data_IF_282692910156
#
_entry.id   IF_282692910156
#
_cell.length_a   1.000
_cell.length_b   1.000
_cell.length_c   1.000
_cell.angle_alpha   90.00
_cell.angle_beta   90.00
_cell.angle_gamma   90.00
#
_symmetry.space_group_name_H-M   'P 1'
#
loop_
_entity.id
_entity.type
_entity.pdbx_description
1 polymer ?
#
# COMPACT_ATOMS: atom_id res chain seq x y z
N UNK A 1 -13.11 -4.94 1.10
CA UNK A 1 -11.72 -4.08 1.80
C UNK A 1 -11.55 -4.97 2.80
N UNK A 2 -11.89 -5.86 3.36
CA UNK A 2 -11.09 -6.80 4.29
C UNK A 2 -10.00 -7.54 4.05
N UNK A 3 -9.86 -7.76 3.20
CA UNK A 3 -8.57 -8.71 2.36
C UNK A 3 -7.28 -7.67 2.32
N UNK A 4 -7.52 -6.17 1.51
CA UNK A 4 -6.26 -5.09 1.68
C UNK A 4 -5.98 -4.92 3.31
N UNK A 5 -7.05 -4.46 3.95
CA UNK A 5 -6.61 -4.40 5.51
C UNK A 5 -5.54 -5.44 6.06
N UNK A 6 -6.03 -6.56 5.46
CA UNK A 6 -5.49 -7.58 6.41
C UNK A 6 -3.69 -7.81 5.86
N UNK A 7 -3.71 -7.69 4.52
CA UNK A 7 -2.19 -7.86 3.42
C UNK A 7 -1.54 -6.21 4.12
N UNK A 8 -2.16 -5.03 4.23
CA UNK A 8 -1.57 -4.28 4.81
C UNK A 8 -0.70 -4.39 6.17
N UNK A 9 -1.51 -4.96 7.22
CA UNK A 9 -0.96 -5.09 8.48
C UNK A 9 0.28 -6.27 8.38
N UNK A 10 0.14 -7.12 7.18
CA UNK A 10 1.56 -8.27 7.10
C UNK A 10 3.01 -8.11 6.13
N UNK A 11 2.47 -6.23 5.80
CA UNK A 11 3.62 -5.79 4.89
C UNK A 11 5.25 -5.42 5.83
N UNK A 12 6.03 -5.40 5.03
CA UNK A 12 7.29 -5.61 5.83
C UNK A 12 7.68 -4.78 6.24
N UNK A 13 8.36 -3.99 7.36
CA UNK A 13 8.85 -2.89 8.07
C UNK A 13 8.56 -1.73 8.39
N UNK A 14 8.50 -0.54 7.30
CA UNK A 14 7.47 0.88 7.94
C UNK A 14 6.54 0.70 6.86
N UNK A 15 6.14 -0.26 5.69
CA UNK A 15 5.01 -0.42 5.20
C UNK A 15 3.72 -0.44 5.81
N UNK A 16 3.17 -1.26 7.01
CA UNK A 16 2.10 -1.42 7.47
C UNK A 16 1.86 0.43 7.67
N UNK A 17 2.79 1.42 8.73
CA UNK A 17 1.98 2.38 8.73
C UNK A 17 2.06 3.49 7.67
N UNK A 18 2.77 3.31 7.34
CA UNK A 18 2.12 4.11 5.60
C UNK A 18 1.06 3.94 4.97
N UNK A 19 1.06 2.54 4.15
CA UNK A 19 -0.09 2.18 3.92
C UNK A 19 -1.81 2.80 4.79
N UNK A 20 -1.26 1.99 6.26
CA UNK A 20 -2.42 2.43 6.78
C UNK A 20 -2.90 3.94 7.10
N UNK A 21 -2.00 5.08 6.86
CA UNK A 21 -2.49 6.51 7.38
C UNK A 21 -2.72 6.85 5.88
N UNK A 22 -2.83 6.48 4.85
CA UNK A 22 -2.63 6.72 3.21
C UNK A 22 -4.47 5.79 3.14
N UNK A 23 -4.81 5.05 3.88
CA UNK A 23 -6.28 4.27 4.02
C UNK A 23 -7.29 4.60 5.05
N UNK A 24 -6.70 5.67 5.66
CA UNK A 24 -7.60 6.65 6.76
C UNK A 24 -8.46 7.65 6.17
N UNK A 25 -9.72 7.28 6.48
CA UNK A 25 -10.97 8.23 5.93
C UNK A 25 -10.53 9.07 6.33
N UNK A 26 -9.59 9.70 7.07
CA UNK A 26 -9.76 11.43 7.36
C UNK A 26 -8.60 12.44 6.38
N UNK A 27 -8.16 11.49 5.44
CA UNK A 27 -7.53 11.17 4.41
C UNK A 27 -6.29 12.78 4.64
N UNK A 28 -5.52 12.40 5.72
CA UNK A 28 -4.69 12.98 5.95
C UNK A 28 -3.52 13.87 4.91
N UNK A 29 -3.02 15.24 4.89
CA UNK A 29 -1.86 15.47 4.21
C UNK A 29 -0.94 14.78 4.33
N UNK A 30 -0.05 14.63 2.59
CA UNK A 30 1.20 14.40 3.01
C UNK A 30 2.13 14.73 3.78
N UNK A 31 2.21 16.35 4.47
CA UNK A 31 2.60 16.77 5.50
C UNK A 31 2.43 15.82 7.12
N UNK A 32 1.21 16.13 7.41
CA UNK A 32 0.94 14.83 8.54
C UNK A 32 1.25 13.84 8.18
N UNK A 33 1.29 12.78 7.60
CA UNK A 33 1.71 11.49 7.33
C UNK A 33 3.01 11.38 7.66
N UNK A 34 3.99 12.77 7.13
CA UNK A 34 5.42 12.19 7.30
C UNK A 34 5.60 12.75 8.93
N UNK A 35 4.80 13.73 9.87
CA UNK A 35 5.29 14.49 10.92
C UNK A 35 4.60 12.95 11.48
N UNK A 36 3.94 12.15 11.15
CA UNK A 36 3.41 10.99 12.17
C UNK A 36 4.53 9.95 12.30
N UNK A 37 5.23 9.73 10.77
CA UNK A 37 5.75 8.64 10.78
C UNK A 37 7.29 9.12 10.87
N UNK A 38 8.00 10.29 11.44
CA UNK A 38 8.69 11.14 12.08
C UNK A 38 10.24 11.22 10.64
N UNK A 39 9.19 11.17 9.19
CA UNK A 39 10.46 11.35 8.47
C UNK A 39 9.96 12.62 7.92
N UNK A 40 10.81 12.81 6.48
CA UNK A 40 10.85 14.35 5.50
C UNK A 40 9.79 13.98 4.56
N UNK A 41 8.89 15.01 4.39
CA UNK A 41 7.94 14.75 3.49
C UNK A 41 8.63 14.38 1.83
N UNK A 42 9.81 14.60 1.80
CA UNK A 42 10.33 14.89 -0.05
C UNK A 42 10.58 12.72 0.09
N UNK A 43 10.52 12.31 1.44
CA UNK A 43 10.89 10.80 1.53
C UNK A 43 9.67 9.94 1.25
N UNK A 44 8.41 10.65 1.46
CA UNK A 44 7.02 10.12 1.09
C UNK A 44 6.67 9.03 -0.37
N UNK A 45 7.32 10.10 -1.15
CA UNK A 45 6.78 9.41 -3.11
C UNK A 45 7.69 8.06 -3.07
N UNK A 46 9.03 7.79 -2.53
CA UNK A 46 10.03 6.75 -2.61
C UNK A 46 9.43 6.06 -1.50
N UNK A 47 9.21 5.99 -0.54
CA UNK A 47 8.70 5.14 0.24
C UNK A 47 7.01 4.45 0.12
N UNK A 48 6.37 5.29 -0.27
CA UNK A 48 5.36 4.66 -1.29
C UNK A 48 4.75 3.62 -2.53
N UNK A 49 5.59 3.82 -3.12
CA UNK A 49 6.36 3.39 -4.94
C UNK A 49 6.71 2.00 -3.66
N UNK A 50 7.81 1.94 -3.01
CA UNK A 50 8.46 0.53 -2.18
C UNK A 50 7.07 -0.08 -2.10
N UNK A 51 6.51 0.68 -0.95
CA UNK A 51 5.08 -0.18 0.10
C UNK A 51 4.29 -0.31 -0.58
N UNK A 52 3.70 0.16 -1.96
CA UNK A 52 2.39 -0.73 -2.50
C UNK A 52 3.15 -1.64 -3.54
N UNK A 53 4.34 -1.51 -4.00
CA UNK A 53 5.23 -2.46 -4.77
C UNK A 53 5.10 -3.89 -3.82
N UNK A 54 5.62 -3.47 -2.19
CA UNK A 54 5.28 -5.18 -1.26
C UNK A 54 3.84 -5.12 -1.28
N UNK A 55 2.74 -4.39 -1.54
CA UNK A 55 1.34 -5.01 -1.03
C UNK A 55 0.98 -5.82 -2.05
N UNK A 56 1.64 -5.26 -3.72
CA UNK A 56 1.31 -5.73 -4.80
C UNK A 56 1.45 -7.18 -4.77
N UNK A 57 2.44 -7.44 -4.67
CA UNK A 57 2.82 -9.19 -4.81
C UNK A 57 2.43 -9.60 -3.86
N UNK A 58 2.39 -9.34 -2.45
CA UNK A 58 1.44 -10.05 -1.60
C UNK A 58 0.47 -10.58 -1.67
N UNK A 59 -0.77 -9.52 -2.31
CA UNK A 59 -2.19 -9.61 -2.81
C UNK A 59 -1.78 -10.27 -4.20
N UNK A 60 -0.83 -10.38 -4.94
CA UNK A 60 -0.74 -11.37 -6.07
C UNK A 60 -0.68 -12.92 -5.78
N UNK A 61 0.10 -13.05 -4.87
CA UNK A 61 0.27 -14.70 -4.23
C UNK A 61 -0.89 -15.23 -3.59
N UNK A 62 -2.24 -14.34 -2.98
CA UNK A 62 -3.39 -14.60 -2.69
C UNK A 62 -4.89 -14.76 -3.79
N UNK A 63 -4.49 -14.16 -4.70
CA UNK A 63 -5.44 -13.78 -5.99
C UNK A 63 -4.66 -15.23 -7.25
N UNK A 64 -5.85 -16.04 -7.24
CA UNK A 64 -5.68 -17.40 -8.36
C UNK A 64 -5.18 -16.58 -9.50
N UNK A 65 -4.47 -16.89 -10.16
CA UNK A 65 -4.14 -15.93 -12.13
C UNK A 65 -5.61 -15.82 -12.69
N UNK A 66 -5.56 -14.63 -12.60
CA UNK A 66 -7.04 -14.47 -13.47
C UNK A 66 -7.18 -15.34 -14.58
N UNK A 67 -8.27 -15.82 -15.07
CA UNK A 67 -8.38 -16.85 -16.14
C UNK A 67 -8.35 -15.94 -17.22
N UNK A 68 -7.91 -16.61 -18.36
CA UNK A 68 -7.02 -15.82 -19.42
C UNK A 68 -8.28 -15.47 -20.05
N UNK A 69 -8.76 -13.92 -20.04
CA UNK A 69 -10.03 -13.01 -20.31
C UNK A 69 -9.53 -13.22 -22.35
N UNK A 70 -10.29 -13.87 -22.73
CA UNK A 70 -10.18 -14.16 -24.46
C UNK A 70 -9.85 -12.82 -24.83
N UNK A 71 -8.77 -12.83 -26.03
CA UNK A 71 -8.02 -11.59 -26.56
C UNK A 71 -9.65 -11.69 -27.62
N UNK A 72 -9.99 -10.34 -27.36
CA UNK A 72 -11.06 -9.55 -28.29
C UNK A 72 -10.19 -9.71 -29.44
N UNK A 73 -10.75 -10.30 -30.72
CA UNK A 73 -9.98 -10.22 -32.01
C UNK A 73 -9.83 -8.76 -32.90
#
# INVERSE_FOLDING_TARGET
RRVVRAAVRRTPGRCPRLLAAMLDPADPTYREIAGELGISQGSLGPMRSRCLGCLRRMLAAEVPAPHPRGRVR
#
